data_IF_364945974875
#
_entry.id   IF_364945974875
#
_cell.length_a   1.000
_cell.length_b   1.000
_cell.length_c   1.000
_cell.angle_alpha   90.00
_cell.angle_beta   90.00
_cell.angle_gamma   90.00
#
_symmetry.space_group_name_H-M   'P 1'
#
loop_
_entity.id
_entity.type
_entity.pdbx_description
1 polymer ?
#
# COMPACT_ATOMS: atom_id res chain seq x y z
N UNK A 1 15.00 -11.70 -5.38
CA UNK A 1 13.70 -11.31 -3.61
C UNK A 1 14.22 -11.96 -2.90
N UNK A 2 13.67 -12.99 -2.41
CA UNK A 2 13.39 -13.67 -0.96
C UNK A 2 14.93 -13.71 -0.23
N UNK A 3 15.95 -14.04 -0.98
CA UNK A 3 17.18 -14.49 -1.24
C UNK A 3 18.39 -12.62 -0.90
N UNK A 4 17.72 -11.94 -1.27
CA UNK A 4 17.97 -10.48 -1.50
C UNK A 4 17.89 -9.74 -0.48
N UNK A 5 18.48 -8.56 0.12
CA UNK A 5 18.76 -7.27 0.97
C UNK A 5 17.53 -6.87 0.31
N UNK A 6 16.11 -7.07 0.74
CA UNK A 6 15.05 -5.64 1.10
C UNK A 6 15.28 -4.53 1.41
N UNK A 7 14.76 -3.48 0.75
CA UNK A 7 15.15 -2.06 0.79
C UNK A 7 14.39 -1.49 1.53
N UNK A 8 12.98 -1.83 1.89
CA UNK A 8 12.28 -1.65 2.80
C UNK A 8 12.86 -1.90 4.54
N UNK A 9 12.84 -3.35 4.25
CA UNK A 9 13.07 -3.33 5.53
C UNK A 9 14.84 -4.01 6.24
N UNK A 10 15.07 -3.41 5.16
CA UNK A 10 17.00 -4.06 4.93
C UNK A 10 17.04 -5.75 5.69
N UNK A 11 16.37 -6.47 5.88
CA UNK A 11 16.83 -7.98 5.83
C UNK A 11 16.00 -8.43 4.96
N UNK A 12 16.99 -9.89 4.85
CA UNK A 12 16.61 -10.90 3.88
C UNK A 12 15.16 -11.16 4.11
N UNK A 13 13.88 -11.19 3.63
CA UNK A 13 12.81 -11.66 3.25
C UNK A 13 12.73 -13.24 4.37
N UNK A 14 13.40 -13.81 3.80
CA UNK A 14 13.66 -15.38 3.74
C UNK A 14 14.46 -15.82 5.45
N UNK A 15 14.97 -14.62 5.84
CA UNK A 15 15.46 -14.69 7.27
C UNK A 15 14.26 -14.40 8.26
N UNK A 16 14.12 -13.55 7.27
CA UNK A 16 13.00 -12.88 8.81
C UNK A 16 11.39 -13.71 8.91
N UNK A 17 11.34 -14.69 7.80
CA UNK A 17 10.08 -15.69 7.65
C UNK A 17 10.71 -17.11 8.19
N UNK A 18 11.78 -17.49 7.92
CA UNK A 18 12.16 -18.33 8.59
C UNK A 18 13.17 -19.08 9.68
N UNK A 19 14.25 -17.45 9.84
CA UNK A 19 14.64 -17.96 11.01
C UNK A 19 16.12 -18.55 10.75
N UNK A 20 16.53 -18.64 9.48
CA UNK A 20 17.75 -19.26 9.24
C UNK A 20 17.90 -18.47 7.73
N UNK A 21 19.25 -18.74 7.85
CA UNK A 21 20.31 -18.09 6.23
C UNK A 21 19.08 -18.78 5.07
N UNK A 22 19.10 -18.87 3.96
CA UNK A 22 18.41 -19.53 2.06
C UNK A 22 19.84 -20.26 2.53
N UNK A 23 19.91 -21.33 2.11
CA UNK A 23 21.11 -22.03 1.91
C UNK A 23 20.29 -22.56 -0.41
N UNK A 24 21.24 -21.84 -0.75
CA UNK A 24 20.93 -21.76 -2.38
C UNK A 24 21.67 -23.27 -3.12
N UNK A 25 21.04 -23.91 -3.86
CA UNK A 25 21.63 -24.64 -4.49
C UNK A 25 23.32 -25.11 -4.75
N UNK A 26 23.56 -23.80 -5.36
CA UNK A 26 25.28 -23.76 -5.27
C UNK A 26 26.27 -23.40 -3.64
N UNK A 27 25.48 -23.18 -2.70
CA UNK A 27 25.98 -23.03 -1.38
C UNK A 27 25.94 -24.21 -0.72
N UNK A 28 25.64 -25.35 -1.41
CA UNK A 28 26.14 -26.57 -0.89
C UNK A 28 27.48 -27.18 -1.18
N UNK A 29 28.59 -27.23 -0.35
CA UNK A 29 29.93 -27.68 -0.51
C UNK A 29 29.88 -29.08 -0.05
N UNK A 30 30.12 -29.99 -0.03
CA UNK A 30 30.27 -31.25 0.26
C UNK A 30 31.25 -31.30 2.08
N UNK A 31 30.78 -31.14 2.87
CA UNK A 31 30.64 -30.86 4.55
C UNK A 31 30.68 -31.30 5.16
N UNK A 32 31.83 -32.34 5.99
CA UNK A 32 31.62 -33.11 6.93
C UNK A 32 31.02 -32.55 8.00
N UNK A 33 29.39 -32.50 7.73
CA UNK A 33 28.93 -31.66 8.76
C UNK A 33 29.14 -32.69 10.32
N UNK A 34 29.99 -31.33 11.42
CA UNK A 34 30.46 -31.93 12.60
C UNK A 34 28.88 -31.50 13.33
N UNK A 35 28.04 -32.41 14.04
CA UNK A 35 26.69 -31.78 14.60
C UNK A 35 27.61 -31.56 16.25
N UNK A 36 27.99 -30.70 16.69
CA UNK A 36 28.08 -29.94 17.81
C UNK A 36 26.69 -28.82 18.30
N UNK A 37 26.36 -30.35 19.46
CA UNK A 37 25.33 -29.87 20.45
C UNK A 37 25.55 -28.08 20.96
N UNK A 38 25.04 -27.16 20.67
CA UNK A 38 25.00 -26.08 21.57
C UNK A 38 23.57 -25.87 22.33
N UNK A 39 23.97 -25.91 23.46
CA UNK A 39 22.55 -25.96 24.74
C UNK A 39 21.85 -24.59 24.75
N UNK A 40 22.65 -23.63 24.37
CA UNK A 40 22.71 -22.47 24.02
C UNK A 40 21.92 -21.81 23.09
N UNK A 41 21.90 -22.34 21.72
CA UNK A 41 21.66 -22.55 20.31
C UNK A 41 20.05 -21.41 19.87
N UNK A 42 19.16 -22.26 21.16
CA UNK A 42 18.03 -21.62 20.89
C UNK A 42 17.51 -20.33 21.58
N UNK A 43 18.53 -19.78 22.41
CA UNK A 43 18.27 -18.63 23.59
C UNK A 43 18.69 -17.39 22.20
N UNK A 44 20.25 -18.15 21.87
CA UNK A 44 20.53 -16.91 20.86
C UNK A 44 20.06 -17.00 19.31
N UNK A 45 19.44 -18.07 19.07
CA UNK A 45 18.19 -17.48 18.32
C UNK A 45 16.92 -16.88 18.44
N UNK A 46 16.46 -16.86 19.54
CA UNK A 46 15.47 -16.40 19.83
C UNK A 46 16.06 -14.34 20.18
N UNK A 47 16.69 -14.60 20.75
CA UNK A 47 17.49 -12.82 20.86
C UNK A 47 17.45 -12.17 19.27
N UNK A 48 18.60 -13.24 18.35
CA UNK A 48 18.51 -12.92 17.01
C UNK A 48 17.04 -12.26 16.19
N UNK A 49 16.07 -13.23 16.31
CA UNK A 49 14.92 -13.03 15.70
C UNK A 49 14.10 -12.13 16.54
N UNK A 50 14.26 -11.67 17.81
CA UNK A 50 13.86 -10.44 18.53
C UNK A 50 14.48 -9.13 18.19
N UNK A 51 15.35 -9.39 17.78
CA UNK A 51 16.50 -7.66 17.30
C UNK A 51 16.43 -7.90 15.92
N UNK A 52 16.21 -8.98 14.88
CA UNK A 52 15.93 -8.76 13.67
C UNK A 52 14.54 -8.40 13.47
N UNK A 53 13.29 -8.96 13.92
CA UNK A 53 11.79 -8.33 13.74
C UNK A 53 11.93 -6.87 14.27
N UNK A 54 12.48 -6.42 15.91
CA UNK A 54 12.47 -4.80 16.21
C UNK A 54 12.93 -4.23 15.21
N UNK A 55 14.67 -4.42 14.37
CA UNK A 55 15.10 -3.41 13.39
C UNK A 55 14.12 -3.10 12.25
N UNK A 56 13.40 -5.02 12.00
CA UNK A 56 12.33 -4.87 10.26
C UNK A 56 11.94 -4.12 11.05
N UNK A 57 10.82 -3.79 11.79
CA UNK A 57 9.48 -2.88 12.34
C UNK A 57 9.70 -1.68 12.55
N UNK A 58 11.23 -0.85 12.72
CA UNK A 58 11.82 -0.06 12.73
C UNK A 58 11.63 0.72 11.38
N UNK A 59 12.61 -0.10 10.69
CA UNK A 59 12.68 0.00 9.32
C UNK A 59 11.16 0.68 8.61
N UNK A 60 10.71 -0.49 8.26
CA UNK A 60 9.11 0.15 7.85
C UNK A 60 8.27 1.10 8.23
N UNK A 61 8.33 1.47 9.62
CA UNK A 61 7.73 2.62 10.26
C UNK A 61 8.49 3.85 9.48
N UNK A 62 9.88 3.83 9.41
CA UNK A 62 10.74 4.88 9.22
C UNK A 62 10.12 5.23 7.51
N UNK A 63 9.63 4.18 6.71
CA UNK A 63 9.78 3.87 5.07
C UNK A 63 8.34 3.92 5.30
N UNK A 64 7.36 3.83 6.26
CA UNK A 64 6.09 4.29 6.17
C UNK A 64 6.23 5.58 5.90
N UNK A 65 6.66 6.75 7.18
CA UNK A 65 6.67 8.37 6.80
C UNK A 65 7.04 9.07 5.80
N UNK A 66 8.80 7.98 5.23
CA UNK A 66 9.02 8.90 4.10
C UNK A 66 7.97 9.16 2.68
N UNK A 67 7.49 7.38 2.40
CA UNK A 67 6.21 7.31 1.56
C UNK A 67 5.07 8.31 1.76
N UNK A 68 4.93 8.51 2.78
CA UNK A 68 3.62 9.66 3.16
C UNK A 68 4.32 10.76 3.46
N UNK A 69 5.56 10.99 3.33
CA UNK A 69 5.58 12.58 3.22
C UNK A 69 5.98 13.04 1.65
N UNK A 70 6.87 11.88 0.92
CA UNK A 70 6.35 12.40 -0.44
C UNK A 70 5.31 11.86 -1.18
N UNK A 71 4.12 11.23 -1.01
CA UNK A 71 3.22 11.17 -1.52
C UNK A 71 2.18 12.20 -1.60
N UNK A 72 2.30 13.04 -0.35
CA UNK A 72 1.57 14.15 0.17
C UNK A 72 1.86 15.78 -0.03
N UNK A 73 3.12 15.58 -0.16
CA UNK A 73 3.89 16.55 -1.03
C UNK A 73 3.30 17.42 -1.93
N UNK A 74 2.54 17.10 -2.77
CA UNK A 74 2.25 17.47 -4.41
C UNK A 74 1.08 17.46 -4.60
N UNK A 75 -0.18 16.84 -3.83
CA UNK A 75 -1.55 16.25 -3.46
C UNK A 75 -2.12 17.45 -3.25
N UNK A 76 -3.18 17.70 -3.96
CA UNK A 76 -4.67 17.93 -3.69
C UNK A 76 -5.22 17.32 -2.99
N UNK A 77 -5.48 18.29 -1.38
CA UNK A 77 -6.59 17.50 -0.68
C UNK A 77 -7.92 18.59 -0.67
N UNK A 78 -9.24 18.14 -1.53
CA UNK A 78 -10.27 18.92 -2.09
C UNK A 78 -10.99 18.47 -1.22
N UNK A 79 -11.80 19.16 -0.20
CA UNK A 79 -12.82 19.14 0.81
C UNK A 79 -14.50 18.71 0.32
N UNK A 80 -14.44 17.46 0.45
CA UNK A 80 -15.82 17.18 -0.19
C UNK A 80 -17.02 17.25 1.00
N UNK A 81 -18.51 17.89 1.06
CA UNK A 81 -19.31 17.90 1.53
C UNK A 81 -20.49 16.79 1.57
N UNK A 82 -21.37 16.60 2.28
CA UNK A 82 -22.54 15.73 1.91
C UNK A 82 -23.13 16.97 0.92
N UNK A 83 -24.05 16.11 0.03
CA UNK A 83 -24.60 16.86 -1.27
C UNK A 83 -23.61 17.20 -2.54
N UNK A 84 -22.35 17.65 -2.37
CA UNK A 84 -22.14 18.05 -3.45
C UNK A 84 -21.65 17.29 -4.69
N UNK A 85 -21.38 17.73 -6.11
CA UNK A 85 -21.51 17.15 -7.30
C UNK A 85 -20.29 16.78 -7.57
N UNK A 86 -20.06 15.55 -7.72
CA UNK A 86 -18.59 14.95 -8.09
C UNK A 86 -18.26 13.98 -9.77
N UNK A 87 -17.61 13.67 -10.49
CA UNK A 87 -17.00 13.23 -10.98
C UNK A 87 -16.32 11.76 -10.76
N UNK A 88 -16.71 10.50 -11.35
CA UNK A 88 -16.11 9.49 -10.94
C UNK A 88 -14.69 9.09 -11.80
N UNK A 89 -13.68 8.73 -11.44
CA UNK A 89 -12.62 7.92 -12.33
C UNK A 89 -12.86 7.13 -13.09
N UNK A 90 -12.61 6.57 -14.33
CA UNK A 90 -13.59 5.21 -15.30
C UNK A 90 -12.01 4.90 -14.82
N UNK A 91 -11.91 3.42 -14.41
CA UNK A 91 -10.94 2.29 -14.33
C UNK A 91 -10.70 1.46 -15.57
N UNK A 92 -11.79 1.47 -16.64
CA UNK A 92 -11.73 0.53 -17.52
C UNK A 92 -11.99 1.38 -18.83
N UNK A 93 -11.08 1.75 -18.77
CA UNK A 93 -10.73 2.26 -20.34
C UNK A 93 -10.44 1.31 -21.31
N UNK A 94 -10.88 0.87 -21.94
CA UNK A 94 -11.40 0.26 -23.30
C UNK A 94 -10.29 0.79 -24.71
N UNK A 95 -10.86 1.81 -24.76
CA UNK A 95 -10.11 3.02 -26.01
C UNK A 95 -9.68 4.38 -26.19
N UNK A 96 -8.53 4.99 -26.75
CA UNK A 96 -8.24 5.67 -26.58
C UNK A 96 -9.01 6.81 -25.96
N UNK A 97 -10.70 7.47 -27.25
CA UNK A 97 -11.30 8.23 -26.47
C UNK A 97 -12.56 7.83 -25.68
N UNK A 98 -12.49 6.96 -24.83
CA UNK A 98 -13.77 6.20 -23.65
C UNK A 98 -13.63 7.70 -22.51
N UNK A 99 -14.80 8.08 -21.95
CA UNK A 99 -14.95 8.77 -21.07
C UNK A 99 -13.85 8.31 -19.86
N UNK A 100 -13.06 9.50 -19.38
CA UNK A 100 -12.04 9.12 -18.32
C UNK A 100 -12.86 9.45 -17.07
N UNK A 101 -14.39 9.88 -17.11
CA UNK A 101 -14.65 10.50 -15.56
C UNK A 101 -16.22 10.00 -15.78
N UNK A 102 -17.38 9.12 -15.18
CA UNK A 102 -18.54 8.89 -15.40
C UNK A 102 -18.89 10.35 -14.39
N UNK A 103 -20.27 10.27 -14.69
CA UNK A 103 -20.99 11.02 -13.47
C UNK A 103 -22.22 12.67 -14.45
N UNK A 104 -22.91 12.83 -13.79
CA UNK A 104 -22.63 13.33 -12.33
C UNK A 104 -23.46 12.69 -11.18
N UNK A 105 -22.73 12.51 -10.56
CA UNK A 105 -22.97 11.44 -8.97
C UNK A 105 -22.94 12.77 -7.78
N UNK A 106 -23.68 12.78 -6.65
CA UNK A 106 -24.01 13.55 -5.51
C UNK A 106 -23.12 12.62 -4.46
N UNK A 107 -22.60 13.07 -3.39
CA UNK A 107 -21.87 12.52 -2.35
C UNK A 107 -23.33 12.19 -1.18
N UNK A 108 -23.47 11.04 -0.95
CA UNK A 108 -25.17 10.83 -0.10
C UNK A 108 -24.00 10.68 1.30
N UNK A 109 -22.96 10.67 1.37
CA UNK A 109 -22.51 10.02 2.76
C UNK A 109 -21.05 9.29 2.70
N UNK A 110 -20.19 10.11 3.52
CA UNK A 110 -18.96 10.26 4.35
C UNK A 110 -18.58 8.84 5.46
N UNK A 111 -17.76 8.07 4.64
CA UNK A 111 -18.05 7.05 5.63
C UNK A 111 -16.68 7.12 6.77
N UNK A 112 -15.70 7.73 5.67
CA UNK A 112 -13.80 7.94 6.71
C UNK A 112 -13.92 9.27 5.95
N UNK A 113 -12.95 9.70 6.63
CA UNK A 113 -12.15 11.52 5.28
C UNK A 113 -11.89 11.33 4.01
N UNK A 114 -11.41 10.04 3.92
CA UNK A 114 -11.13 9.91 2.34
C UNK A 114 -11.97 8.85 1.87
N UNK A 115 -12.92 8.18 1.82
CA UNK A 115 -13.97 7.57 1.50
C UNK A 115 -15.39 7.64 1.82
N UNK A 116 -16.29 7.87 0.41
CA UNK A 116 -17.19 8.42 0.53
C UNK A 116 -18.42 7.50 -0.15
N UNK A 117 -19.97 7.51 -0.12
CA UNK A 117 -21.03 6.94 -0.99
C UNK A 117 -21.49 7.94 -1.61
N UNK A 118 -21.47 7.52 -2.95
CA UNK A 118 -21.75 8.74 -3.63
C UNK A 118 -22.97 7.85 -4.92
N UNK A 119 -23.84 8.53 -5.37
CA UNK A 119 -25.07 8.08 -6.06
C UNK A 119 -25.35 9.17 -7.39
N UNK A 120 -25.81 8.12 -8.56
CA UNK A 120 -26.05 8.64 -9.30
C UNK A 120 -27.14 9.68 -9.51
N UNK A 121 -26.88 10.62 -10.31
CA UNK A 121 -27.98 12.23 -9.89
C UNK A 121 -29.17 11.57 -10.49
N UNK A 122 -29.03 10.98 -12.04
CA UNK A 122 -30.30 9.92 -13.06
C UNK A 122 -30.92 8.69 -12.31
N UNK A 123 -29.79 7.70 -11.67
CA UNK A 123 -29.91 6.54 -11.46
C UNK A 123 -29.84 6.45 -9.84
N UNK A 124 -30.72 6.65 -9.27
CA UNK A 124 -30.73 6.67 -7.74
C UNK A 124 -30.69 5.46 -7.31
N UNK A 125 -30.74 4.41 -7.49
CA UNK A 125 -30.38 2.81 -7.75
C UNK A 125 -28.84 2.77 -7.80
N UNK A 126 -28.03 3.40 -8.62
CA UNK A 126 -26.32 3.35 -8.40
C UNK A 126 -25.80 4.08 -7.60
N UNK A 127 -25.67 3.33 -6.57
CA UNK A 127 -25.00 3.79 -5.61
C UNK A 127 -23.32 3.45 -5.33
N UNK A 128 -22.23 3.48 -5.10
CA UNK A 128 -20.86 3.37 -4.90
C UNK A 128 -20.06 3.69 -3.95
N UNK A 129 -19.26 3.04 -3.34
CA UNK A 129 -18.45 3.44 -2.47
C UNK A 129 -17.28 3.49 -3.24
N UNK A 130 -16.55 4.98 -2.85
CA UNK A 130 -14.98 5.56 -3.62
C UNK A 130 -14.71 6.29 -2.90
N UNK A 131 -13.39 6.21 -2.78
CA UNK A 131 -11.73 6.83 -2.25
C UNK A 131 -11.63 8.28 -3.09
N UNK A 132 -11.41 9.40 -2.15
CA UNK A 132 -11.14 10.87 -2.77
C UNK A 132 -10.44 11.09 -3.80
N UNK A 133 -10.10 9.65 -4.51
CA UNK A 133 -8.78 9.98 -5.05
C UNK A 133 -9.31 9.45 -6.63
N UNK A 134 -10.36 8.77 -6.66
CA UNK A 134 -11.37 8.88 -7.76
C UNK A 134 -12.36 9.87 -8.20
N UNK A 135 -12.43 11.08 -7.15
CA UNK A 135 -13.09 12.15 -7.21
C UNK A 135 -12.78 13.25 -7.52
N UNK A 136 -13.74 14.09 -8.75
CA UNK A 136 -13.35 15.32 -9.32
C UNK A 136 -14.37 16.28 -8.32
N UNK A 137 -14.18 17.56 -8.45
CA UNK A 137 -15.09 18.30 -8.23
C UNK A 137 -15.85 18.77 -9.05
N UNK A 138 -17.25 18.94 -9.43
CA UNK A 138 -17.97 19.50 -10.97
C UNK A 138 -17.05 21.03 -11.36
N UNK A 139 -17.29 21.73 -10.22
CA UNK A 139 -17.26 22.89 -10.32
C UNK A 139 -15.10 23.50 -11.11
N UNK A 140 -14.70 22.75 -10.90
CA UNK A 140 -13.62 23.42 -11.56
C UNK A 140 -13.17 23.36 -12.68
N UNK A 141 -14.19 22.84 -13.98
CA UNK A 141 -13.79 22.58 -15.28
C UNK A 141 -14.41 23.68 -15.90
N UNK A 142 -15.18 24.89 -15.87
CA UNK A 142 -15.49 26.07 -16.39
C UNK A 142 -14.21 26.72 -16.70
N UNK A 143 -13.21 26.91 -16.24
CA UNK A 143 -12.25 27.78 -16.48
C UNK A 143 -10.85 27.10 -16.94
N UNK A 144 -10.81 26.46 -18.12
CA UNK A 144 -9.89 25.82 -19.27
C UNK A 144 -10.94 25.45 -20.32
N UNK A 145 -10.50 26.47 -21.05
CA UNK A 145 -10.50 27.03 -22.87
C UNK A 145 -8.55 26.80 -23.00
#
# INVERSE_FOLDING_TARGET
YNTSIHSSTKHIPFEVMYSRSPVLPFDHQDTNVTLSYDTEHVNKLNQFLSNLNQQAKCNIIKRQEQYKQHYNMNRPNPLYNIDDLVLVKTLNIRYKFDLRYEGPFRIIKKITEKTFIIQDVKKQTLCRQVTTDMLLPIFERIYSF
#
